data_IF_488827909741
#
_entry.id   IF_488827909741
#
_cell.length_a   1.000
_cell.length_b   1.000
_cell.length_c   1.000
_cell.angle_alpha   90.00
_cell.angle_beta   90.00
_cell.angle_gamma   90.00
#
_symmetry.space_group_name_H-M   'P 1'
#
loop_
_entity.id
_entity.type
_entity.pdbx_description
1 polymer ?
#
# COMPACT_ATOMS: atom_id res chain seq x y z
N UNK A 1 4.93 11.17 4.10
CA UNK A 1 3.25 11.88 4.50
C UNK A 1 2.89 10.75 5.87
N UNK A 2 2.44 10.98 6.13
CA UNK A 2 2.01 9.98 7.38
C UNK A 2 0.51 10.34 8.19
N UNK A 3 -0.21 9.25 9.04
CA UNK A 3 -1.79 9.84 8.88
C UNK A 3 -3.06 9.98 8.25
N UNK A 4 -3.90 10.48 9.30
CA UNK A 4 -5.01 10.69 8.04
C UNK A 4 -5.90 10.09 7.57
N UNK A 5 -5.26 9.46 6.27
CA UNK A 5 -5.94 8.27 5.09
C UNK A 5 -4.73 7.52 5.10
N UNK A 6 -4.72 5.84 5.25
CA UNK A 6 -4.10 5.47 3.79
C UNK A 6 -4.37 5.72 2.32
N UNK A 7 -3.04 5.71 1.77
CA UNK A 7 -3.12 6.07 0.30
C UNK A 7 -2.52 5.38 -0.40
N UNK A 8 -3.46 4.63 -1.27
CA UNK A 8 -2.35 4.16 -2.83
C UNK A 8 -1.37 4.56 -3.46
N UNK A 9 -0.70 3.59 -3.39
CA UNK A 9 0.35 3.49 -4.69
C UNK A 9 0.22 2.76 -6.06
N UNK A 10 0.86 3.49 -7.29
CA UNK A 10 1.00 2.63 -7.90
C UNK A 10 1.50 0.75 -8.13
N UNK A 11 2.42 0.76 -6.90
CA UNK A 11 3.23 -0.20 -6.58
C UNK A 11 2.51 -1.37 -5.88
N UNK A 12 2.27 -2.72 -7.21
CA UNK A 12 2.11 -4.04 -6.81
C UNK A 12 2.35 -4.56 -5.65
N UNK A 13 1.86 -5.95 -4.78
CA UNK A 13 2.04 -5.81 -3.34
C UNK A 13 3.21 -6.99 -3.53
N UNK A 14 4.37 -7.49 -3.05
CA UNK A 14 4.90 -8.87 -3.10
C UNK A 14 5.71 -8.72 -1.71
N UNK A 15 5.68 -9.70 -1.17
CA UNK A 15 6.16 -10.06 0.41
C UNK A 15 7.32 -9.21 1.36
N UNK A 16 8.20 -9.44 -0.13
CA UNK A 16 9.48 -8.86 -0.14
C UNK A 16 9.66 -7.57 -0.38
N UNK A 17 10.04 -6.15 0.20
CA UNK A 17 10.27 -5.24 -0.57
C UNK A 17 11.50 -5.47 -1.89
N UNK A 18 10.99 -5.31 -3.28
CA UNK A 18 11.46 -5.18 -4.15
C UNK A 18 12.77 -4.37 -4.22
N UNK A 19 14.18 -4.55 -4.62
CA UNK A 19 15.10 -3.95 -4.94
C UNK A 19 14.35 -2.70 -6.18
N UNK A 20 14.79 -1.31 -6.34
CA UNK A 20 14.32 -0.40 -6.89
C UNK A 20 14.71 -0.51 -8.45
N UNK A 21 14.59 -1.44 -8.73
CA UNK A 21 14.91 -1.64 -10.52
C UNK A 21 13.92 -1.97 -11.34
N UNK A 22 12.92 -1.86 -11.07
CA UNK A 22 11.82 -1.79 -12.55
C UNK A 22 10.99 -0.45 -11.39
N UNK A 23 10.61 0.44 -12.44
CA UNK A 23 9.57 1.33 -12.26
C UNK A 23 8.73 1.35 -12.33
N UNK A 24 8.15 0.24 -13.05
CA UNK A 24 7.13 -0.03 -14.01
C UNK A 24 6.92 -1.86 -13.52
N UNK A 25 6.46 -1.91 -12.08
CA UNK A 25 5.76 -3.40 -11.71
C UNK A 25 4.38 -3.69 -12.63
N UNK A 26 4.25 -4.81 -13.18
CA UNK A 26 2.84 -5.12 -13.51
C UNK A 26 2.20 -5.39 -12.72
N UNK A 27 0.31 -5.08 -12.60
CA UNK A 27 -0.25 -6.18 -11.92
C UNK A 27 -0.02 -7.30 -11.71
N UNK A 28 -0.02 -8.12 -12.70
CA UNK A 28 0.64 -9.64 -12.48
C UNK A 28 1.68 -10.09 -11.51
N UNK A 29 2.51 -9.01 -11.32
CA UNK A 29 3.56 -8.97 -10.20
C UNK A 29 3.05 -9.48 -8.74
N UNK A 30 1.70 -9.19 -8.58
CA UNK A 30 0.91 -9.01 -7.37
C UNK A 30 1.27 -10.19 -6.54
N UNK A 31 1.85 -10.58 -5.65
CA UNK A 31 2.39 -11.85 -4.96
C UNK A 31 1.74 -11.40 -3.26
N UNK A 32 1.11 -12.65 -2.96
CA UNK A 32 0.18 -12.59 -1.31
C UNK A 32 0.34 -13.70 -1.09
N UNK A 33 1.38 -14.62 0.03
CA UNK A 33 0.65 -16.01 0.09
C UNK A 33 -0.79 -16.67 0.63
N UNK A 34 -0.84 -15.32 1.29
CA UNK A 34 -2.37 -15.59 2.34
C UNK A 34 -3.49 -15.09 1.51
N UNK A 35 -3.03 -14.97 0.38
CA UNK A 35 -3.99 -14.48 -1.00
C UNK A 35 -3.55 -14.54 -2.23
N UNK A 36 -3.23 -16.47 -3.03
CA UNK A 36 -2.21 -15.75 -4.43
C UNK A 36 -3.25 -15.69 -5.36
N UNK A 37 -4.58 -15.47 -5.13
CA UNK A 37 -5.44 -15.17 -6.51
C UNK A 37 -6.13 -14.16 -6.78
N UNK A 38 -5.76 -13.00 -4.99
CA UNK A 38 -6.53 -11.67 -5.00
C UNK A 38 -5.01 -10.44 -5.49
N UNK A 39 -5.31 -9.80 -6.65
CA UNK A 39 -4.18 -8.53 -7.04
C UNK A 39 -4.26 -8.26 -5.90
N UNK A 40 -3.59 -7.25 -4.78
CA UNK A 40 -3.29 -6.35 -4.34
C UNK A 40 -1.96 -5.30 -4.28
N UNK A 41 -2.28 -4.08 -4.17
CA UNK A 41 -1.68 -2.83 -4.26
C UNK A 41 -1.23 -2.70 -2.96
N UNK A 42 -0.26 -1.73 -2.96
CA UNK A 42 0.77 -0.95 -1.78
C UNK A 42 0.01 0.10 -1.28
N UNK A 43 -0.81 0.08 -0.04
CA UNK A 43 -1.03 1.25 0.79
C UNK A 43 0.48 1.58 1.65
N UNK A 44 0.08 3.23 1.31
CA UNK A 44 1.24 3.76 2.61
C UNK A 44 0.51 4.78 3.67
N UNK A 45 1.52 5.02 5.05
CA UNK A 45 1.31 6.37 5.42
C UNK A 45 0.33 6.32 6.88
N UNK A 46 -0.92 4.99 6.73
CA UNK A 46 -1.72 4.73 7.75
C UNK A 46 -2.73 5.95 7.56
N UNK A 47 -3.55 5.62 9.28
CA UNK A 47 -4.23 6.73 8.85
C UNK A 47 -4.99 7.33 10.00
N UNK A 48 -6.27 7.70 10.54
CA UNK A 48 -6.68 8.02 11.64
C UNK A 48 -6.99 7.16 12.73
N UNK A 49 -7.02 5.93 12.41
CA UNK A 49 -7.84 5.19 13.37
C UNK A 49 -5.75 4.37 13.91
N UNK A 50 -5.14 4.74 13.16
CA UNK A 50 -3.76 3.81 13.61
C UNK A 50 -3.50 4.88 15.35
N UNK A 51 -2.89 3.73 15.71
CA UNK A 51 -2.47 4.11 17.42
C UNK A 51 -1.17 3.10 17.96
N UNK A 52 -0.47 3.52 18.94
CA UNK A 52 0.22 2.83 19.13
C UNK A 52 0.24 1.60 20.10
N UNK A 53 -0.78 1.26 20.07
CA UNK A 53 -1.54 0.44 21.03
C UNK A 53 -1.56 -1.04 20.07
N UNK A 54 -1.74 -0.82 19.00
CA UNK A 54 -2.45 -1.62 17.84
C UNK A 54 -1.95 -1.96 16.28
N UNK A 55 -1.37 -0.45 15.87
CA UNK A 55 -1.64 -0.06 14.58
C UNK A 55 -0.61 0.50 14.48
N UNK A 56 0.93 0.89 14.67
CA UNK A 56 1.88 1.37 14.30
C UNK A 56 2.71 1.82 12.83
N UNK A 57 1.52 1.42 12.21
CA UNK A 57 1.75 1.81 10.44
C UNK A 57 2.31 3.07 10.13
N UNK A 58 1.78 4.08 10.88
CA UNK A 58 1.98 5.77 10.69
C UNK A 58 3.87 5.63 10.19
N UNK A 59 4.44 4.76 10.36
CA UNK A 59 5.88 4.97 10.26
C UNK A 59 5.86 4.81 8.29
N UNK A 60 7.07 5.76 8.22
CA UNK A 60 7.07 5.58 6.93
C UNK A 60 7.71 4.26 5.81
N UNK A 61 8.40 3.73 6.72
CA UNK A 61 8.68 2.48 5.83
C UNK A 61 7.65 1.21 6.09
N UNK A 62 6.47 1.65 6.79
CA UNK A 62 5.22 0.59 6.94
C UNK A 62 4.38 0.44 5.51
N UNK A 63 4.25 -0.71 5.23
CA UNK A 63 3.28 -0.77 3.87
C UNK A 63 1.98 -1.74 4.33
N UNK A 64 1.33 -1.86 3.30
CA UNK A 64 0.14 -2.65 3.68
C UNK A 64 -0.67 -2.98 2.22
N UNK A 65 -1.02 -4.53 2.57
CA UNK A 65 -1.64 -5.04 1.18
C UNK A 65 -2.94 -4.66 1.39
N UNK A 66 -3.59 -4.48 0.02
CA UNK A 66 -4.95 -4.15 0.07
C UNK A 66 -5.73 -4.43 -1.44
N UNK A 67 -6.93 -5.19 -1.38
CA UNK A 67 -7.30 -5.13 -2.85
C UNK A 67 -7.60 -4.93 -3.80
N UNK A 68 -7.91 -4.28 -4.82
CA UNK A 68 -8.48 -3.70 -5.48
C UNK A 68 -9.83 -2.70 -5.53
N UNK A 69 -10.38 -3.80 -5.52
CA UNK A 69 -11.73 -3.45 -5.61
C UNK A 69 -12.54 -3.22 -3.54
N UNK A 70 -11.45 -2.88 -2.69
CA UNK A 70 -11.76 -2.83 -1.27
C UNK A 70 -12.01 -1.39 -1.61
N UNK A 71 -12.93 -0.79 -0.98
CA UNK A 71 -13.09 0.68 -0.19
C UNK A 71 -13.41 0.70 1.09
N UNK A 72 -12.96 1.39 2.03
CA UNK A 72 -13.17 2.30 3.43
C UNK A 72 -13.01 3.57 4.01
N UNK A 73 -13.50 3.73 4.67
CA UNK A 73 -13.38 5.30 4.67
C UNK A 73 -12.43 6.21 5.42
N UNK A 74 -11.19 5.12 5.37
CA UNK A 74 -10.43 5.83 5.80
C UNK A 74 -8.94 5.62 5.02
N UNK A 75 -9.12 4.81 4.00
CA UNK A 75 -8.20 5.10 2.15
C UNK A 75 -8.51 6.05 1.62
N UNK A 76 -7.53 6.77 0.35
CA UNK A 76 -7.80 7.54 -0.28
C UNK A 76 -6.37 7.43 -1.21
N UNK A 77 -6.31 8.74 -1.75
CA UNK A 77 -5.16 8.32 -2.56
C UNK A 77 -4.51 9.67 -3.06
N UNK A 78 -3.20 10.21 -3.66
CA UNK A 78 -2.80 11.80 -3.93
C UNK A 78 -2.31 11.08 -5.37
N UNK A 79 -2.37 12.35 -6.16
CA UNK A 79 -1.67 12.39 -7.36
C UNK A 79 -0.46 12.98 -7.44
N UNK A 80 0.50 12.49 -8.79
CA UNK A 80 2.09 13.12 -8.82
C UNK A 80 1.99 13.37 -9.98
N UNK A 81 2.64 14.20 -10.66
CA UNK A 81 2.47 14.37 -11.89
C UNK A 81 4.44 14.44 -12.24
N UNK A 82 4.81 14.27 -13.26
CA UNK A 82 6.32 14.14 -13.52
C UNK A 82 6.12 15.61 -14.10
N UNK A 83 7.24 16.61 -14.33
CA UNK A 83 7.90 17.33 -14.99
C UNK A 83 7.79 16.80 -16.81
#
# INVERSE_FOLDING_TARGET
MIGNVWEWTRDTWTVTCRPMSACCADPADSFDPDAPTIPRKVLKGGSHLCAPSYCQRYRPAARHAQSLDSSTSHVGFRCVVRP
#
